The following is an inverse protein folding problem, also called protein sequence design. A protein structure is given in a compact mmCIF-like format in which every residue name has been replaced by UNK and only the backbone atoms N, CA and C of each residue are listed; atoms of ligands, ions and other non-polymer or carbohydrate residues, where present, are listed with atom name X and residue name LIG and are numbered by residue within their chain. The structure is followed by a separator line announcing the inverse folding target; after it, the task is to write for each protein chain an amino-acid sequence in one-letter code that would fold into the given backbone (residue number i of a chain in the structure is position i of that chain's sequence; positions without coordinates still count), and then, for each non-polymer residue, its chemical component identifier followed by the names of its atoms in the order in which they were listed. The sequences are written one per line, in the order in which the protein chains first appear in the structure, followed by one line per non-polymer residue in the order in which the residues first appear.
data_IF_597852488965
#
_entry.id   IF_597852488965
#
_cell.length_a   1.000
_cell.length_b   1.000
_cell.length_c   1.000
_cell.angle_alpha   90.00
_cell.angle_beta   90.00
_cell.angle_gamma   90.00
#
_symmetry.space_group_name_H-M   'P 1'
#
loop_
_entity.id
_entity.type
_entity.pdbx_description
1 polymer ?
#
# COMPACT_ATOMS: atom_id res chain seq x y z
N UNK A 1 -12.63 -11.76 -29.23
CA UNK A 1 -12.42 -11.07 -27.74
C UNK A 1 -10.58 -10.88 -27.92
N UNK A 2 -9.79 -10.02 -26.98
CA UNK A 2 -8.28 -10.45 -27.60
C UNK A 2 -7.86 -10.84 -26.37
N UNK A 3 -6.85 -11.71 -26.38
CA UNK A 3 -5.87 -12.47 -25.68
C UNK A 3 -5.03 -12.46 -25.66
N UNK A 4 -3.70 -13.05 -25.01
CA UNK A 4 -2.27 -12.81 -25.02
C UNK A 4 -1.93 -11.21 -25.05
N UNK A 5 -2.52 -10.34 -24.29
CA UNK A 5 -2.46 -8.77 -24.29
C UNK A 5 -1.56 -8.50 -23.09
N UNK A 6 -0.66 -7.40 -23.03
CA UNK A 6 -0.44 -6.25 -22.31
C UNK A 6 -1.38 -5.38 -22.27
N UNK A 7 -2.20 -4.97 -21.36
CA UNK A 7 -3.15 -3.91 -21.60
C UNK A 7 -2.68 -2.76 -20.01
N UNK A 8 -2.97 -1.66 -20.03
CA UNK A 8 -3.28 -0.60 -18.98
C UNK A 8 -4.52 0.09 -19.05
N UNK A 9 -4.84 0.17 -17.82
CA UNK A 9 -5.94 0.85 -16.96
C UNK A 9 -5.24 2.01 -16.80
N UNK A 10 -5.86 2.89 -16.75
CA UNK A 10 -5.53 5.10 -16.61
C UNK A 10 -6.75 5.09 -15.33
N UNK A 11 -6.50 5.73 -14.52
CA UNK A 11 -7.31 6.95 -13.61
C UNK A 11 -7.63 7.80 -14.48
N UNK A 12 -8.49 8.87 -14.99
CA UNK A 12 -8.68 9.41 -15.40
C UNK A 12 -9.85 10.53 -14.53
N UNK A 13 -9.79 10.51 -12.83
CA UNK A 13 -10.50 11.27 -12.23
C UNK A 13 -9.66 12.47 -11.12
N UNK A 14 -10.07 13.61 -11.60
CA UNK A 14 -9.90 14.22 -10.75
C UNK A 14 -7.98 14.52 -10.68
N UNK A 15 -7.69 14.49 -9.50
CA UNK A 15 -6.24 14.68 -9.61
C UNK A 15 -5.40 14.00 -9.82
N UNK A 16 -5.95 12.34 -10.13
CA UNK A 16 -5.37 11.18 -10.36
C UNK A 16 -4.84 11.28 -12.34
N UNK A 17 -5.77 12.33 -13.13
CA UNK A 17 -5.39 12.50 -14.13
C UNK A 17 -4.71 13.85 -14.97
N UNK A 18 -4.61 14.94 -13.69
CA UNK A 18 -3.77 16.35 -14.08
C UNK A 18 -2.49 16.41 -13.70
N UNK A 19 -2.23 15.79 -12.17
CA UNK A 19 -0.92 15.99 -11.79
C UNK A 19 0.00 14.70 -11.98
N UNK A 20 -0.57 13.64 -11.97
CA UNK A 20 0.62 12.29 -11.95
C UNK A 20 -0.37 11.27 -12.52
N UNK A 21 -0.57 10.57 -13.70
CA UNK A 21 -0.91 9.88 -14.11
C UNK A 21 -1.16 8.26 -13.16
N UNK A 22 -2.07 8.02 -12.48
CA UNK A 22 -1.96 6.71 -12.24
C UNK A 22 -2.82 5.77 -13.10
N UNK A 23 -1.82 4.74 -13.38
CA UNK A 23 -1.87 3.75 -13.98
C UNK A 23 -1.86 2.26 -13.45
N UNK A 24 -2.25 1.54 -13.53
CA UNK A 24 -2.30 0.05 -13.88
C UNK A 24 -1.55 -0.58 -15.26
N UNK A 25 -0.75 -1.43 -15.02
CA UNK A 25 -0.51 -2.35 -16.31
C UNK A 25 -0.48 -3.95 -15.77
N UNK A 26 -1.11 -4.63 -16.75
CA UNK A 26 -0.83 -6.07 -16.06
C UNK A 26 -0.99 -6.66 -18.23
N UNK A 27 -0.62 -7.69 -17.70
CA UNK A 27 -0.71 -8.95 -18.59
C UNK A 27 -1.76 -10.13 -18.24
N UNK A 28 -2.99 -10.42 -19.42
CA UNK A 28 -3.57 -11.34 -19.58
C UNK A 28 -3.14 -12.48 -20.52
N UNK A 29 -3.14 -14.09 -20.20
CA UNK A 29 -3.41 -15.01 -21.58
C UNK A 29 -4.68 -15.86 -21.76
N UNK A 30 -5.39 -15.28 -20.53
CA UNK A 30 -6.88 -15.30 -21.09
C UNK A 30 -7.51 -14.27 -22.06
N UNK A 31 -8.91 -13.82 -21.87
CA UNK A 31 -9.49 -12.58 -22.78
C UNK A 31 -9.31 -11.83 -21.94
N UNK A 32 -9.18 -10.85 -22.46
CA UNK A 32 -9.43 -9.46 -21.28
C UNK A 32 -10.35 -8.91 -20.78
N UNK A 33 -11.60 -9.07 -21.60
CA UNK A 33 -12.80 -9.16 -20.99
C UNK A 33 -12.71 -9.76 -19.37
N UNK A 34 -12.32 -11.36 -19.41
CA UNK A 34 -12.47 -12.00 -18.48
C UNK A 34 -11.33 -11.35 -17.77
N UNK A 35 -10.75 -10.92 -17.35
CA UNK A 35 -9.12 -9.90 -16.58
C UNK A 35 -10.04 -9.00 -16.38
N UNK A 36 -11.01 -8.17 -16.67
CA UNK A 36 -11.48 -7.28 -16.20
C UNK A 36 -12.26 -7.21 -15.59
N UNK A 37 -13.17 -8.36 -15.25
CA UNK A 37 -13.83 -8.50 -14.29
C UNK A 37 -13.56 -8.93 -13.36
N UNK A 38 -12.13 -9.60 -13.09
CA UNK A 38 -11.61 -9.88 -12.06
C UNK A 38 -11.37 -8.66 -11.49
N UNK A 39 -10.77 -7.62 -12.65
CA UNK A 39 -10.67 -6.37 -11.32
C UNK A 39 -11.77 -5.60 -11.04
N UNK A 40 -13.29 -6.12 -11.19
CA UNK A 40 -14.11 -5.82 -10.95
C UNK A 40 -14.80 -6.34 -9.22
N UNK A 41 -14.20 -7.52 -9.32
CA UNK A 41 -14.40 -8.28 -7.83
C UNK A 41 -13.40 -7.93 -7.08
N UNK A 42 -11.74 -7.82 -7.37
CA UNK A 42 -10.61 -8.16 -6.56
C UNK A 42 -9.60 -7.18 -7.50
N UNK A 43 -9.39 -5.86 -6.83
CA UNK A 43 -8.08 -5.70 -7.66
C UNK A 43 -7.28 -3.93 -7.22
N UNK A 44 -6.16 -3.77 -7.64
CA UNK A 44 -5.72 -2.52 -7.02
C UNK A 44 -6.24 -1.47 -8.16
N UNK A 45 -7.16 -1.75 -9.48
CA UNK A 45 -8.18 -0.70 -9.43
C UNK A 45 -8.80 -0.62 -8.79
N UNK A 46 -9.61 -1.55 -8.49
CA UNK A 46 -10.93 -1.20 -7.66
C UNK A 46 -10.82 -0.96 -6.10
N UNK A 47 -9.72 -0.65 -5.56
CA UNK A 47 -9.04 -0.34 -4.58
C UNK A 47 -9.07 1.08 -4.67
N UNK A 48 -8.50 1.48 -5.64
CA UNK A 48 -8.01 2.37 -5.50
C UNK A 48 -8.88 3.96 -6.07
N UNK A 49 -10.04 3.14 -6.39
CA UNK A 49 -11.31 3.50 -7.46
C UNK A 49 -11.97 4.37 -6.07
N UNK A 50 -12.30 3.23 -5.28
CA UNK A 50 -12.82 3.25 -4.11
C UNK A 50 -12.49 4.06 -2.76
N UNK A 51 -11.04 3.85 -2.83
CA UNK A 51 -9.92 4.29 -1.16
C UNK A 51 -10.68 5.91 -1.77
N UNK A 52 -9.57 6.81 -3.14
CA UNK A 52 -9.29 7.63 -3.48
C UNK A 52 -10.53 8.64 -3.73
N UNK A 53 -11.57 7.58 -4.29
CA UNK A 53 -12.82 8.57 -5.53
C UNK A 53 -14.03 8.22 -4.62
N UNK A 54 -14.13 7.33 -3.90
CA UNK A 54 -15.17 6.28 -3.17
C UNK A 54 -16.61 5.87 -4.41
N UNK A 55 -16.01 5.47 -5.44
CA UNK A 55 -16.35 5.05 -6.98
C UNK A 55 -16.54 3.72 -6.54
N UNK A 56 -17.61 2.81 -6.94
CA UNK A 56 -17.86 1.56 -7.44
C UNK A 56 -17.81 1.67 -8.61
N UNK A 57 -16.42 0.38 -9.13
CA UNK A 57 -16.24 0.55 -9.93
C UNK A 57 -17.17 -0.81 -11.31
N UNK A 58 -17.49 0.04 -12.16
CA UNK A 58 -18.12 -0.84 -13.73
C UNK A 58 -17.53 -1.49 -14.79
N UNK A 59 -18.10 -2.29 -15.45
CA UNK A 59 -17.13 -3.09 -16.50
C UNK A 59 -16.89 -1.80 -17.58
N UNK A 60 -18.27 -1.22 -17.48
CA UNK A 60 -18.53 -0.07 -18.96
C UNK A 60 -17.18 0.83 -18.36
N UNK A 61 -16.72 1.29 -17.45
CA UNK A 61 -15.84 2.03 -16.81
C UNK A 61 -14.38 1.42 -17.27
N UNK A 62 -14.32 0.26 -16.94
CA UNK A 62 -13.06 -0.41 -16.93
C UNK A 62 -12.92 -0.11 -18.27
N UNK A 63 -13.20 -0.96 -19.24
CA UNK A 63 -13.48 -0.50 -20.95
C UNK A 63 -12.84 0.48 -21.32
N UNK A 64 -13.99 1.44 -21.30
CA UNK A 64 -13.55 2.72 -21.53
C UNK A 64 -11.82 3.73 -20.78
N UNK A 65 -11.81 2.90 -19.88
CA UNK A 65 -10.35 3.61 -19.43
C UNK A 65 -9.51 2.03 -19.37
N UNK A 66 -9.01 1.25 -20.35
CA UNK A 66 -8.10 0.35 -20.48
C UNK A 66 -7.70 0.81 -22.21
N UNK A 67 -6.29 0.31 -22.17
CA UNK A 67 -5.86 0.41 -24.02
C UNK A 67 -4.83 -0.67 -23.51
N UNK A 68 -4.68 -0.99 -24.49
CA UNK A 68 -3.91 -2.22 -24.97
C UNK A 68 -2.87 -2.14 -25.59
N UNK A 69 -1.76 -2.10 -24.49
CA UNK A 69 -0.01 -1.58 -24.76
C UNK A 69 0.24 -2.24 -26.34
N UNK A 70 0.61 -3.89 -25.94
CA UNK A 70 1.26 -4.53 -26.70
C UNK A 70 0.29 -6.12 -26.70
N UNK A 71 0.15 -6.64 -27.94
CA UNK A 71 -0.16 -7.73 -28.31
C UNK A 71 1.38 -9.15 -28.74
N UNK A 72 1.29 -10.24 -27.50
CA UNK A 72 2.72 -11.11 -27.40
C UNK A 72 1.97 -12.54 -28.02
N UNK A 73 2.39 -12.80 -29.13
CA UNK A 73 1.78 -14.62 -29.43
C UNK A 73 2.69 -15.35 -28.65
N UNK A 74 4.10 -15.42 -28.02
CA UNK A 74 4.60 -16.17 -27.16
C UNK A 74 4.25 -15.95 -25.66
N UNK A 75 3.50 -16.51 -25.02
CA UNK A 75 3.20 -16.77 -23.82
C UNK A 75 4.24 -16.43 -22.48
N UNK A 76 5.25 -16.61 -22.87
CA UNK A 76 6.41 -16.68 -22.52
C UNK A 76 6.77 -15.68 -22.04
N UNK A 77 7.02 -14.68 -23.15
CA UNK A 77 7.31 -13.58 -23.16
C UNK A 77 6.35 -12.03 -22.49
N UNK A 78 5.15 -12.96 -22.85
CA UNK A 78 4.07 -11.78 -21.93
C UNK A 78 4.64 -11.26 -20.48
N UNK A 79 4.86 -12.15 -19.22
CA UNK A 79 5.18 -11.55 -18.01
C UNK A 79 6.69 -10.34 -18.11
N UNK A 80 7.79 -11.23 -19.23
CA UNK A 80 8.66 -10.48 -19.65
C UNK A 80 8.41 -8.97 -19.76
N UNK A 81 7.40 -8.81 -20.76
CA UNK A 81 7.05 -7.52 -21.20
C UNK A 81 6.51 -6.76 -20.15
N UNK A 82 5.20 -7.52 -19.29
CA UNK A 82 4.36 -6.67 -18.51
C UNK A 82 5.66 -6.25 -17.58
N UNK A 83 6.39 -6.73 -17.19
CA UNK A 83 8.01 -6.13 -16.21
C UNK A 83 8.58 -5.11 -17.06
N UNK A 84 8.67 -5.15 -18.21
CA UNK A 84 9.52 -4.27 -18.89
C UNK A 84 8.82 -2.95 -18.52
N UNK A 85 7.11 -2.62 -18.90
CA UNK A 85 6.76 -1.99 -18.88
C UNK A 85 6.10 -1.40 -17.72
N UNK A 86 6.57 -2.09 -16.60
CA UNK A 86 6.20 -2.09 -14.71
C UNK A 86 6.88 -0.93 -14.99
N UNK A 87 8.69 -1.79 -15.62
CA UNK A 87 9.90 -0.83 -14.74
C UNK A 87 9.94 0.45 -15.25
N UNK A 88 9.57 0.96 -16.84
CA UNK A 88 9.60 1.76 -17.49
C UNK A 88 8.95 2.76 -17.33
N UNK A 89 7.35 2.54 -17.10
CA UNK A 89 6.27 3.75 -16.77
C UNK A 89 6.26 3.48 -15.42
N UNK A 90 6.58 3.09 -14.47
CA UNK A 90 6.67 3.03 -12.84
C UNK A 90 5.15 3.54 -12.65
N UNK A 91 4.03 2.65 -13.05
CA UNK A 91 2.78 3.13 -12.59
C UNK A 91 2.10 2.47 -10.69
N UNK A 92 1.95 3.45 -10.71
CA UNK A 92 1.40 4.27 -9.22
C UNK A 92 0.93 2.48 -8.81
N UNK A 93 -0.03 2.18 -9.81
CA UNK A 93 -1.00 1.17 -9.25
C UNK A 93 -0.80 -0.11 -9.24
N UNK A 94 0.28 -0.40 -9.24
CA UNK A 94 0.95 -1.77 -9.44
C UNK A 94 1.88 -1.81 -8.06
N UNK A 95 1.93 -0.70 -7.28
CA UNK A 95 2.79 -0.90 -6.10
C UNK A 95 1.52 -1.78 -5.50
N UNK A 96 2.22 -3.24 -4.70
CA UNK A 96 1.76 -3.57 -3.63
C UNK A 96 2.28 -3.32 -2.58
N UNK A 97 1.26 -3.03 -1.76
CA UNK A 97 1.20 -2.12 -0.47
C UNK A 97 1.16 -3.14 0.50
N UNK A 98 1.36 -4.44 0.88
CA UNK A 98 0.66 -5.57 1.56
C UNK A 98 2.40 -6.45 1.69
N UNK A 99 2.66 -6.33 3.08
CA UNK A 99 4.05 -6.84 3.82
C UNK A 99 4.32 -8.38 3.17
N UNK A 100 6.17 -7.64 3.06
CA UNK A 100 7.14 -9.06 2.79
C UNK A 100 6.89 -10.23 3.16
N UNK A 101 6.00 -10.64 4.43
CA UNK A 101 5.57 -11.90 5.02
C UNK A 101 5.56 -13.28 4.36
N UNK A 102 4.99 -13.05 3.04
CA UNK A 102 4.95 -13.86 1.96
C UNK A 102 5.96 -15.09 1.49
N UNK A 103 7.26 -14.29 1.69
CA UNK A 103 8.46 -15.36 1.39
C UNK A 103 9.11 -15.64 3.10
N UNK A 104 8.71 -17.01 3.38
CA UNK A 104 8.87 -17.54 4.21
C UNK A 104 10.88 -17.29 4.74
N UNK A 105 11.44 -16.64 3.87
CA UNK A 105 13.07 -16.53 4.30
C UNK A 105 13.69 -14.92 5.03
N UNK A 106 12.26 -14.20 4.36
CA UNK A 106 12.05 -12.82 5.07
C UNK A 106 11.31 -12.67 6.41
N UNK A 107 10.89 -13.62 6.65
CA UNK A 107 9.90 -13.81 8.19
C UNK A 107 11.15 -13.31 9.32
N UNK A 108 11.28 -11.83 9.90
CA UNK A 108 12.20 -11.43 10.87
C UNK A 108 11.66 -12.13 11.75
N UNK A 109 12.59 -12.96 12.71
CA UNK A 109 12.36 -13.72 13.67
C UNK A 109 12.22 -12.53 14.75
N UNK A 110 11.00 -12.48 15.97
CA UNK A 110 10.60 -11.64 16.74
C UNK A 110 11.83 -12.12 17.66
N UNK A 111 12.37 -11.04 18.27
CA UNK A 111 13.12 -10.88 19.43
C UNK A 111 12.58 -11.09 20.60
N UNK A 112 12.07 -12.62 20.74
CA UNK A 112 11.45 -12.78 22.28
C UNK A 112 11.46 -13.95 22.83
N UNK A 113 12.64 -14.65 22.34
CA UNK A 113 12.94 -15.37 22.81
C UNK A 113 14.52 -15.69 22.90
N UNK A 114 15.15 -14.92 23.70
CA UNK A 114 16.52 -14.74 24.36
C UNK A 114 16.08 -14.71 25.91
N UNK A 115 15.69 -16.07 26.54
CA UNK A 115 15.90 -15.76 28.21
C UNK A 115 17.24 -15.67 28.07
N UNK A 116 18.00 -15.06 29.31
CA UNK A 116 18.41 -14.94 30.09
C UNK A 116 18.49 -16.73 31.00
N UNK A 117 19.18 -17.47 31.25
CA UNK A 117 19.24 -18.22 32.34
C UNK A 117 20.31 -17.66 33.29
N UNK A 118 19.36 -17.37 34.45
CA UNK A 118 20.17 -16.90 35.64
C UNK A 118 19.30 -17.43 37.02
N UNK A 119 20.07 -18.03 37.69
CA UNK A 119 20.06 -18.93 38.80
C UNK A 119 19.92 -18.42 40.69
N UNK A 120 18.50 -18.60 40.68
CA UNK A 120 18.20 -18.07 41.91
C UNK A 120 18.75 -18.25 43.18
N UNK A 121 19.18 -17.48 43.85
CA UNK A 121 18.82 -17.19 45.50
C UNK A 121 19.08 -15.73 46.30
N UNK A 122 18.06 -15.57 46.54
CA UNK A 122 18.37 -14.61 48.49
C UNK A 122 18.16 -13.12 47.85
N UNK A 123 17.10 -12.98 48.31
CA UNK A 123 16.89 -11.86 49.62
C UNK A 123 17.52 -10.94 50.51
N UNK A 124 18.05 -9.71 50.28
CA UNK A 124 18.08 -8.63 51.69
C UNK A 124 17.04 -7.26 51.37
N UNK A 125 15.90 -6.97 52.09
CA UNK A 125 15.62 -5.37 51.49
C UNK A 125 16.68 -4.15 52.50
N UNK A 126 16.73 -3.28 51.41
CA UNK A 126 17.02 -2.28 52.14
C UNK A 126 16.99 -0.88 50.87
N UNK A 127 16.36 0.28 51.50
CA UNK A 127 15.61 1.20 51.09
C UNK A 127 16.49 1.84 50.04
N UNK A 128 16.26 2.77 49.29
CA UNK A 128 16.54 4.53 48.58
C UNK A 128 15.79 4.35 47.06
N UNK A 129 14.60 5.27 46.83
CA UNK A 129 15.17 6.44 45.97
C UNK A 129 15.09 6.48 44.89
N UNK A 130 14.14 5.90 44.25
CA UNK A 130 14.56 7.11 42.74
C UNK A 130 13.06 6.46 41.25
N UNK A 131 11.97 7.71 41.47
CA UNK A 131 11.26 7.43 40.90
C UNK A 131 11.94 7.33 39.28
N UNK A 132 11.56 6.92 38.42
CA UNK A 132 11.41 7.28 36.85
C UNK A 132 10.60 5.82 35.55
N UNK A 133 9.52 6.75 35.77
CA UNK A 133 8.40 6.60 35.23
C UNK A 133 8.81 6.14 33.05
N UNK A 134 8.39 5.52 32.76
CA UNK A 134 8.94 5.48 31.39
C UNK A 134 8.61 6.89 30.43
N UNK A 135 9.05 7.71 29.93
CA UNK A 135 8.08 8.89 29.01
C UNK A 135 7.50 8.22 27.96
N UNK A 136 6.05 8.78 28.67
CA UNK A 136 4.89 8.91 27.87
C UNK A 136 4.77 10.18 27.35
N UNK A 137 5.16 9.60 25.38
CA UNK A 137 4.68 10.82 24.54
C UNK A 137 3.54 11.20 25.33
N UNK A 138 3.48 12.88 25.59
CA UNK A 138 1.90 13.40 25.60
C UNK A 138 2.02 14.09 24.94
N UNK A 139 1.05 14.06 24.02
CA UNK A 139 0.69 14.65 22.77
C UNK A 139 -1.14 15.69 23.37
N UNK A 140 -0.51 16.94 23.14
CA UNK A 140 -1.10 17.26 23.89
C UNK A 140 -1.91 18.12 22.42
N UNK A 141 -3.20 17.89 23.12
CA UNK A 141 -4.37 18.07 22.20
C UNK A 141 -4.74 20.22 22.24
N UNK A 142 -4.01 21.45 21.19
CA UNK A 142 -4.50 22.20 21.19
C UNK A 142 -5.70 22.59 20.27
N UNK A 143 -6.69 22.90 20.86
CA UNK A 143 -7.04 23.70 20.50
C UNK A 143 -7.75 24.94 19.74
N UNK A 144 -7.58 25.35 18.59
CA UNK A 144 -7.16 26.51 18.10
C UNK A 144 -8.69 26.66 17.37
N UNK A 145 -9.31 28.21 17.80
CA UNK A 145 -10.06 28.26 16.95
C UNK A 145 -9.65 29.93 16.33
N UNK A 146 -10.24 29.66 14.90
CA UNK A 146 -9.90 30.62 13.84
C UNK A 146 -11.65 30.70 13.02
N UNK A 147 -11.66 31.83 13.06
CA UNK A 147 -12.82 32.34 12.62
C UNK A 147 -14.26 31.51 12.56
N UNK A 148 -14.30 31.13 13.65
CA UNK A 148 -15.68 30.63 13.72
C UNK A 148 -15.49 28.77 13.89
N UNK A 149 -14.51 27.98 12.86
CA UNK A 149 -14.27 26.50 13.43
C UNK A 149 -13.34 26.45 13.78
N UNK A 150 -13.62 25.34 14.42
CA UNK A 150 -12.70 24.25 15.38
C UNK A 150 -12.19 23.49 14.66
N UNK A 151 -10.79 23.10 14.67
CA UNK A 151 -9.59 22.30 13.58
C UNK A 151 -8.90 22.26 14.54
N UNK A 152 -8.85 20.36 14.97
CA UNK A 152 -7.29 19.82 15.66
C UNK A 152 -6.62 19.59 14.66
N UNK A 153 -5.37 20.21 15.48
CA UNK A 153 -4.10 20.33 14.73
C UNK A 153 -3.11 19.24 15.60
N UNK A 154 -2.87 18.28 14.60
CA UNK A 154 -1.61 17.20 15.45
C UNK A 154 -0.09 17.89 15.77
N UNK A 155 0.80 18.14 16.11
CA UNK A 155 2.10 18.59 16.49
C UNK A 155 2.84 17.54 16.85
N UNK A 156 3.47 16.88 16.28
CA UNK A 156 4.70 16.37 16.69
C UNK A 156 6.04 16.84 17.22
N UNK A 157 5.93 17.17 18.48
CA UNK A 157 7.25 17.61 18.53
C UNK A 157 8.55 16.77 18.31
N UNK A 158 9.84 17.32 17.26
CA UNK A 158 11.22 17.04 17.50
C UNK A 158 11.82 16.98 18.60
N UNK A 159 12.16 15.63 18.78
CA UNK A 159 13.08 15.18 20.02
C UNK A 159 14.54 16.01 19.50
N UNK A 160 14.54 17.04 20.80
CA UNK A 160 16.14 17.80 20.98
C UNK A 160 17.13 16.43 21.46
N UNK A 161 18.46 16.10 20.88
CA UNK A 161 19.23 16.12 21.14
C UNK A 161 20.10 14.97 20.50
#
# INVERSE_FOLDING_TARGET
MKSHVVYRITCKRGICSEVLPYSYIGMTTTTLSRRLTCHLTSGAPKSHLLEKHGITITRTFLEANTAMVEMCADVRRLPISEALYIKYINPKLNVQAHDLQALPSMRRKKVSDIQPSETQSKEKQKSSTNQRRPPTLEAARLLLKIDGHVTWVWCEGRPVT
#
